data_IF_202104807135
#
_entry.id   IF_202104807135
#
_cell.length_a   1.000
_cell.length_b   1.000
_cell.length_c   1.000
_cell.angle_alpha   90.00
_cell.angle_beta   90.00
_cell.angle_gamma   90.00
#
_symmetry.space_group_name_H-M   'P 1'
#
loop_
_entity.id
_entity.type
_entity.pdbx_description
1 polymer ?
#
# COMPACT_ATOMS: atom_id res chain seq x y z
N UNK A 1 6.93 -32.68 17.97
CA UNK A 1 6.48 -32.55 17.64
C UNK A 1 6.84 -32.24 15.66
N UNK A 2 5.79 -32.38 14.82
CA UNK A 2 6.28 -32.07 13.57
C UNK A 2 7.08 -30.42 13.58
N UNK A 3 7.87 -29.88 13.07
CA UNK A 3 9.04 -29.00 12.44
C UNK A 3 7.40 -27.36 12.12
N UNK A 4 6.56 -27.99 11.51
CA UNK A 4 5.79 -27.02 11.14
C UNK A 4 4.27 -26.42 12.14
N UNK A 5 4.49 -27.62 13.51
CA UNK A 5 3.25 -26.62 14.25
C UNK A 5 3.84 -25.39 14.94
N UNK A 6 4.82 -24.94 15.26
CA UNK A 6 5.49 -24.22 15.89
C UNK A 6 5.02 -22.94 14.92
N UNK A 7 5.39 -23.02 13.60
CA UNK A 7 5.68 -21.88 12.63
C UNK A 7 3.84 -21.72 12.36
N UNK A 8 3.34 -22.48 12.55
CA UNK A 8 1.20 -22.34 12.07
C UNK A 8 0.98 -22.05 12.96
N UNK A 9 1.41 -22.37 14.51
CA UNK A 9 0.88 -22.03 15.82
C UNK A 9 1.02 -20.17 15.76
N UNK A 10 2.40 -19.72 15.59
CA UNK A 10 2.87 -18.40 15.73
C UNK A 10 1.92 -17.95 14.57
N UNK A 11 1.90 -18.13 13.14
CA UNK A 11 0.94 -17.19 12.19
C UNK A 11 -1.02 -17.49 12.41
N UNK A 12 -1.23 -18.39 12.95
CA UNK A 12 -2.59 -18.62 13.68
C UNK A 12 -2.54 -17.84 15.04
N UNK A 13 -1.94 -17.76 15.74
CA UNK A 13 -1.88 -16.80 16.63
C UNK A 13 -2.01 -15.74 16.33
N UNK A 14 -1.19 -15.19 15.53
CA UNK A 14 -1.23 -13.73 14.94
C UNK A 14 -2.36 -12.84 14.38
N UNK A 15 -2.70 -13.63 13.73
CA UNK A 15 -3.72 -13.93 12.65
C UNK A 15 -5.00 -13.60 12.83
N UNK A 16 -5.16 -14.58 13.81
CA UNK A 16 -6.36 -15.00 14.09
C UNK A 16 -6.79 -14.39 15.73
N UNK A 17 -6.22 -14.16 16.37
CA UNK A 17 -5.93 -13.50 17.63
C UNK A 17 -5.40 -12.15 17.70
N UNK A 18 -4.49 -11.88 17.72
CA UNK A 18 -3.64 -10.56 18.04
C UNK A 18 -4.73 -9.34 17.18
N UNK A 19 -4.17 -10.01 15.40
CA UNK A 19 -4.60 -9.02 14.50
C UNK A 19 -6.12 -8.59 14.76
N UNK A 20 -7.24 -8.92 15.20
CA UNK A 20 -8.44 -9.01 15.41
C UNK A 20 -8.53 -7.95 16.98
N UNK A 21 -7.64 -8.31 17.59
CA UNK A 21 -7.65 -7.70 19.31
C UNK A 21 -7.50 -6.11 18.61
N UNK A 22 -6.43 -5.64 17.85
CA UNK A 22 -5.85 -4.74 17.62
C UNK A 22 -6.89 -3.91 16.76
N UNK A 23 -7.68 -4.64 15.76
CA UNK A 23 -8.96 -4.34 14.85
C UNK A 23 -9.83 -3.09 15.70
N UNK A 24 -10.05 -4.34 16.68
CA UNK A 24 -10.91 -3.47 18.30
C UNK A 24 -10.51 -1.97 18.64
N UNK A 25 -9.43 -2.02 18.70
CA UNK A 25 -8.61 -0.57 19.10
C UNK A 25 -8.59 0.41 18.53
N UNK A 26 -8.24 -0.37 17.24
CA UNK A 26 -8.02 0.73 15.89
C UNK A 26 -9.46 1.12 15.52
N UNK A 27 -10.63 0.37 15.56
CA UNK A 27 -11.74 1.02 15.34
C UNK A 27 -12.42 1.81 16.36
N UNK A 28 -12.01 1.67 17.39
CA UNK A 28 -12.68 2.40 18.82
C UNK A 28 -11.84 4.01 18.69
N UNK A 29 -10.43 3.91 18.20
CA UNK A 29 -9.68 5.07 18.36
C UNK A 29 -10.05 5.93 16.77
N UNK A 30 -10.13 5.22 15.95
CA UNK A 30 -11.15 6.08 14.31
C UNK A 30 -12.67 6.09 14.96
N UNK A 31 -13.68 5.66 15.49
CA UNK A 31 -15.10 5.97 15.71
C UNK A 31 -14.50 7.31 16.83
N UNK A 32 -13.69 7.74 17.48
CA UNK A 32 -13.49 8.52 18.72
C UNK A 32 -12.80 9.65 18.00
N UNK A 33 -11.88 9.50 17.03
CA UNK A 33 -11.12 10.35 16.00
C UNK A 33 -12.58 11.30 15.39
N UNK A 34 -13.39 10.26 14.89
CA UNK A 34 -14.45 10.89 13.70
C UNK A 34 -15.40 11.60 14.30
N UNK A 35 -15.71 11.53 15.48
CA UNK A 35 -16.19 12.07 16.28
C UNK A 35 -15.90 13.80 16.86
N UNK A 36 -14.65 13.79 16.81
CA UNK A 36 -14.02 15.29 17.22
C UNK A 36 -13.57 15.73 15.82
N UNK A 37 -13.43 15.17 14.68
CA UNK A 37 -13.14 16.03 13.66
C UNK A 37 -14.51 16.81 12.51
N UNK A 38 -14.13 17.69 12.56
CA UNK A 38 -15.13 18.68 11.63
C UNK A 38 -14.85 18.56 10.14
N UNK A 39 -13.87 17.97 9.61
CA UNK A 39 -13.80 18.07 8.20
C UNK A 39 -13.11 16.85 7.52
N UNK A 40 -13.61 16.43 6.66
CA UNK A 40 -13.40 14.87 6.02
C UNK A 40 -11.87 15.21 5.75
N UNK A 41 -11.55 16.33 5.66
CA UNK A 41 -9.89 16.34 5.13
C UNK A 41 -8.93 16.05 6.54
N UNK A 42 -9.12 16.41 7.57
CA UNK A 42 -8.68 16.80 8.82
C UNK A 42 -8.51 14.64 9.37
N UNK A 43 -9.58 14.24 9.03
CA UNK A 43 -10.17 12.91 9.03
C UNK A 43 -9.26 12.10 8.04
N UNK A 44 -8.63 12.37 6.81
CA UNK A 44 -7.89 11.70 6.13
C UNK A 44 -6.22 11.98 6.37
N UNK A 45 -5.95 12.27 7.61
CA UNK A 45 -4.14 12.10 8.04
C UNK A 45 -3.38 11.11 8.04
N UNK A 46 -1.94 11.51 8.18
CA UNK A 46 -1.39 10.18 9.19
C UNK A 46 -1.94 9.51 9.79
N UNK A 47 -2.53 10.30 10.39
CA UNK A 47 -2.92 8.99 12.12
C UNK A 47 -3.81 8.26 11.54
N UNK A 48 -4.80 8.55 10.79
CA UNK A 48 -6.03 7.39 10.41
C UNK A 48 -5.14 6.43 9.07
N UNK A 49 -4.53 6.87 8.77
CA UNK A 49 -3.25 5.92 7.44
C UNK A 49 -2.93 4.98 9.13
N UNK A 50 -2.32 5.56 9.87
CA UNK A 50 -1.78 4.83 10.92
C UNK A 50 -2.38 3.59 11.54
N UNK A 51 -3.76 4.19 12.27
CA UNK A 51 -4.55 3.46 12.28
C UNK A 51 -5.54 2.23 11.82
N UNK A 52 -5.12 2.60 10.29
CA UNK A 52 -5.64 1.58 9.24
C UNK A 52 -4.73 -0.12 8.90
N UNK A 53 -2.92 0.64 9.42
CA UNK A 53 -1.92 -0.04 9.01
C UNK A 53 -1.76 -0.50 10.07
N UNK A 54 -1.82 -0.44 11.57
CA UNK A 54 -1.54 -0.20 12.73
C UNK A 54 -1.88 -1.87 12.93
N UNK A 55 -3.14 -2.62 12.99
CA UNK A 55 -3.52 -3.68 13.67
C UNK A 55 -2.86 -4.90 12.62
N UNK A 56 -2.72 -4.57 11.09
CA UNK A 56 -1.94 -5.90 10.54
C UNK A 56 -0.68 -5.74 10.41
N UNK A 57 -0.12 -4.17 10.47
CA UNK A 57 1.84 -4.40 10.49
C UNK A 57 2.33 -4.87 11.14
N UNK A 58 1.90 -3.92 12.50
CA UNK A 58 2.75 -4.03 13.72
C UNK A 58 2.84 -5.60 14.58
N UNK A 59 1.93 -6.44 14.18
CA UNK A 59 1.66 -7.69 14.69
C UNK A 59 3.04 -8.84 13.42
N UNK A 60 2.98 -8.47 12.74
CA UNK A 60 3.80 -8.70 11.55
C UNK A 60 5.05 -8.33 11.18
N UNK A 61 5.57 -7.52 11.34
CA UNK A 61 6.75 -6.51 12.04
C UNK A 61 7.18 -7.33 13.30
N UNK A 62 6.71 -7.71 14.40
CA UNK A 62 6.63 -7.86 15.83
C UNK A 62 7.19 -9.45 15.43
N UNK A 63 6.16 -10.44 14.81
CA UNK A 63 6.59 -11.83 14.27
C UNK A 63 7.83 -12.17 13.58
N UNK A 64 7.84 -11.13 12.16
CA UNK A 64 9.27 -11.15 11.61
C UNK A 64 10.12 -11.01 12.51
N UNK A 65 10.60 -9.93 13.44
CA UNK A 65 11.72 -9.26 14.13
C UNK A 65 11.86 -10.48 14.90
N UNK A 66 11.06 -11.00 15.41
CA UNK A 66 10.99 -12.39 16.64
C UNK A 66 11.82 -13.47 16.04
N UNK A 67 11.48 -13.93 14.81
CA UNK A 67 11.79 -14.78 14.11
C UNK A 67 13.29 -14.19 13.46
N UNK A 68 13.66 -13.16 13.35
CA UNK A 68 14.73 -12.32 13.07
C UNK A 68 15.87 -12.66 14.13
N UNK A 69 15.44 -12.72 14.96
CA UNK A 69 16.42 -12.76 16.54
C UNK A 69 16.82 -14.36 16.60
N UNK A 70 15.51 -15.25 16.26
CA UNK A 70 16.14 -16.64 16.50
C UNK A 70 17.29 -17.18 15.40
N UNK A 71 17.76 -15.97 14.43
CA UNK A 71 18.44 -17.05 13.73
C UNK A 71 19.47 -16.13 14.00
N UNK A 72 19.98 -15.37 15.09
CA UNK A 72 21.51 -14.71 15.53
C UNK A 72 21.86 -15.79 15.76
N UNK A 73 23.34 -15.88 16.15
CA UNK A 73 24.33 -16.89 16.73
C UNK A 73 24.81 -16.66 17.97
N UNK A 74 23.87 -17.47 19.13
CA UNK A 74 24.38 -17.62 20.26
C UNK A 74 24.66 -16.73 21.74
N UNK A 75 24.60 -15.55 21.13
CA UNK A 75 25.70 -14.74 22.09
C UNK A 75 24.24 -14.12 23.32
N UNK A 76 22.67 -14.67 23.09
CA UNK A 76 22.15 -14.50 24.22
C UNK A 76 20.73 -15.42 24.14
N UNK A 77 21.14 -16.43 23.63
CA UNK A 77 19.79 -17.40 23.95
C UNK A 77 19.94 -18.41 25.06
N UNK A 78 20.23 -18.21 25.71
CA UNK A 78 20.19 -19.05 27.07
C UNK A 78 18.98 -19.06 27.61
N UNK A 79 18.13 -18.76 27.51
CA UNK A 79 16.98 -18.05 27.92
C UNK A 79 15.48 -19.12 26.76
N UNK A 80 16.28 -19.11 25.71
CA UNK A 80 15.48 -20.27 24.69
C UNK A 80 15.59 -21.53 24.17
N UNK A 81 16.94 -21.78 25.23
CA UNK A 81 17.38 -23.35 25.26
C UNK A 81 16.51 -24.61 25.65
N UNK A 82 15.07 -24.54 25.11
CA UNK A 82 14.39 -25.40 25.19
C UNK A 82 15.04 -26.58 24.19
N UNK A 83 15.77 -27.42 24.69
CA UNK A 83 16.85 -28.74 24.52
C UNK A 83 16.37 -29.34 22.59
N UNK A 84 17.03 -28.07 22.36
CA UNK A 84 17.43 -28.78 20.45
C UNK A 84 18.77 -28.42 20.75
N UNK A 85 18.96 -29.79 21.28
CA UNK A 85 20.66 -30.33 21.15
C UNK A 85 20.81 -30.15 19.73
N UNK A 86 21.78 -29.82 19.24
CA UNK A 86 22.69 -29.90 17.82
C UNK A 86 22.75 -28.67 16.51
N UNK A 87 21.27 -28.08 17.12
CA UNK A 87 20.67 -27.40 15.63
C UNK A 87 21.51 -25.74 15.92
N UNK A 88 23.09 -25.82 15.54
CA UNK A 88 23.56 -24.43 14.60
C UNK A 88 22.44 -23.08 13.97
N UNK A 89 21.26 -23.66 13.97
CA UNK A 89 20.00 -22.72 13.29
C UNK A 89 18.62 -22.97 13.69
N UNK A 90 18.31 -22.46 13.86
CA UNK A 90 16.67 -22.76 14.31
C UNK A 90 15.94 -23.09 12.91
N UNK A 91 15.36 -24.19 12.64
CA UNK A 91 15.29 -24.15 11.51
C UNK A 91 13.58 -23.82 10.85
N UNK A 92 12.80 -23.99 12.26
CA UNK A 92 11.36 -23.41 12.58
C UNK A 92 11.31 -22.28 11.90
N UNK A 93 12.42 -20.77 12.36
CA UNK A 93 12.33 -19.59 12.44
C UNK A 93 12.46 -19.69 10.60
N UNK A 94 13.54 -20.14 10.50
CA UNK A 94 13.51 -19.94 9.01
C UNK A 94 12.34 -20.50 8.30
N UNK A 95 11.39 -21.80 8.26
CA UNK A 95 10.01 -21.81 7.99
C UNK A 95 9.42 -20.94 8.03
N UNK A 96 9.35 -20.50 9.39
CA UNK A 96 8.42 -19.43 9.65
C UNK A 96 8.52 -17.74 8.73
N UNK A 97 9.85 -17.67 8.23
CA UNK A 97 10.36 -16.27 7.48
C UNK A 97 9.78 -17.08 6.24
N UNK A 98 10.33 -17.82 5.50
CA UNK A 98 9.85 -18.01 4.39
C UNK A 98 8.36 -18.34 3.99
N UNK A 99 7.18 -18.80 5.11
CA UNK A 99 5.82 -18.59 4.93
C UNK A 99 5.26 -16.86 5.16
N UNK A 100 6.19 -16.21 5.95
CA UNK A 100 5.25 -14.96 6.03
C UNK A 100 6.00 -14.31 4.50
N UNK A 101 7.13 -14.57 4.39
CA UNK A 101 7.40 -13.76 2.72
C UNK A 101 6.85 -13.97 1.68
N UNK A 102 6.50 -15.36 1.59
CA UNK A 102 5.89 -16.39 0.21
C UNK A 102 4.39 -15.68 0.81
N UNK A 103 3.43 -15.48 1.52
CA UNK A 103 2.67 -15.20 1.73
C UNK A 103 2.44 -13.95 1.32
N UNK A 104 3.00 -12.94 1.86
CA UNK A 104 3.11 -11.74 1.62
C UNK A 104 3.42 -11.43 0.20
N UNK A 105 4.26 -12.17 -0.20
CA UNK A 105 4.67 -11.84 -1.95
C UNK A 105 3.61 -12.32 -2.68
N UNK A 106 2.78 -13.30 -2.12
CA UNK A 106 1.56 -13.70 -3.12
C UNK A 106 0.57 -12.57 -3.17
N UNK A 107 0.59 -12.16 -1.42
CA UNK A 107 -0.76 -11.11 -1.53
C UNK A 107 -0.69 -9.79 -2.62
N UNK A 108 0.58 -9.64 -2.40
CA UNK A 108 1.19 -8.36 -3.22
C UNK A 108 1.34 -8.55 -4.90
N UNK A 109 1.36 -9.78 -5.18
CA UNK A 109 1.59 -10.19 -6.44
C UNK A 109 0.35 -10.04 -7.03
N UNK A 110 -0.65 -10.66 -6.27
CA UNK A 110 -2.10 -10.94 -7.05
C UNK A 110 -2.94 -9.62 -6.91
N UNK A 111 -2.80 -9.04 -5.79
CA UNK A 111 -2.81 -7.44 -5.92
C UNK A 111 -2.75 -6.65 -6.87
N UNK A 112 -0.78 -6.66 -7.53
CA UNK A 112 -0.49 -6.19 -8.73
C UNK A 112 -1.27 -6.66 -9.81
N UNK A 113 -1.29 -7.98 -10.00
CA UNK A 113 -1.86 -8.44 -10.70
C UNK A 113 -3.13 -7.98 -11.14
N UNK A 114 -4.06 -7.82 -10.35
CA UNK A 114 -5.41 -7.47 -10.28
C UNK A 114 -5.94 -6.53 -10.89
N UNK A 115 -4.94 -4.86 -9.73
CA UNK A 115 -4.73 -3.95 -10.29
C UNK A 115 -4.18 -3.43 -11.51
N UNK A 116 -3.69 -4.17 -12.14
CA UNK A 116 -2.79 -3.54 -13.65
C UNK A 116 -3.52 -2.68 -14.05
N UNK A 117 -3.33 -1.67 -14.94
CA UNK A 117 -4.04 -0.55 -15.59
C UNK A 117 -3.99 -1.44 -16.50
N UNK A 118 -5.96 -1.24 -17.24
CA UNK A 118 -5.90 -1.67 -18.58
C UNK A 118 -5.10 -0.46 -19.90
N UNK A 119 -4.33 -1.54 -20.86
CA UNK A 119 -3.41 -0.71 -21.43
C UNK A 119 -4.31 0.42 -22.25
N UNK A 120 -4.33 1.31 -22.28
CA UNK A 120 -4.76 2.78 -23.55
C UNK A 120 -3.86 2.62 -24.38
N UNK A 121 -4.91 3.08 -25.18
CA UNK A 121 -3.83 3.37 -26.77
C UNK A 121 -3.54 4.92 -26.21
N UNK A 122 -1.95 4.73 -26.44
CA UNK A 122 -1.34 6.01 -26.40
C UNK A 122 -1.74 6.86 -27.87
N UNK A 123 -1.91 8.12 -27.18
CA UNK A 123 -1.86 9.08 -28.89
C UNK A 123 -0.43 9.65 -28.85
N UNK A 124 0.09 9.61 -30.03
CA UNK A 124 1.41 9.77 -30.70
C UNK A 124 1.90 11.39 -30.30
N UNK A 125 3.04 11.34 -29.72
CA UNK A 125 3.65 12.87 -29.50
C UNK A 125 3.60 14.22 -30.26
N UNK A 126 3.76 13.43 -32.18
CA UNK A 126 3.19 14.22 -32.74
C UNK A 126 1.73 14.91 -32.89
N UNK A 127 0.82 14.46 -32.19
CA UNK A 127 -0.11 15.13 -32.23
C UNK A 127 -0.92 16.57 -31.53
N UNK A 128 -1.34 17.22 -31.76
CA UNK A 128 -1.74 18.21 -31.65
C UNK A 128 -1.62 18.41 -30.01
N UNK A 129 -3.09 17.76 -29.28
CA UNK A 129 -3.16 17.64 -28.14
C UNK A 129 -1.86 17.16 -27.35
N UNK A 130 -0.94 15.69 -27.84
CA UNK A 130 -0.72 15.64 -27.04
C UNK A 130 0.90 17.06 -27.00
N UNK A 131 0.99 17.29 -27.92
CA UNK A 131 2.07 18.69 -28.13
C UNK A 131 1.12 19.80 -26.89
N UNK A 132 0.06 19.99 -27.27
CA UNK A 132 -0.28 21.45 -26.47
C UNK A 132 0.14 21.06 -24.74
N UNK A 133 -0.53 20.09 -24.48
CA UNK A 133 -0.13 19.02 -22.99
C UNK A 133 0.99 19.38 -22.52
N UNK A 134 2.32 18.50 -23.59
CA UNK A 134 3.50 19.22 -23.30
C UNK A 134 3.99 20.78 -22.93
N UNK A 135 3.70 21.30 -23.98
CA UNK A 135 3.77 22.80 -23.57
C UNK A 135 3.48 23.30 -22.16
N UNK A 136 2.19 22.52 -21.96
CA UNK A 136 1.78 23.03 -20.51
C UNK A 136 2.75 22.61 -19.24
N UNK A 137 2.84 21.36 -19.87
CA UNK A 137 4.12 20.47 -18.70
C UNK A 137 5.14 21.74 -18.65
N UNK A 138 5.62 22.02 -19.70
CA UNK A 138 7.04 22.86 -19.35
C UNK A 138 6.96 23.99 -19.69
N UNK A 139 5.57 24.52 -19.31
CA UNK A 139 5.84 25.91 -18.91
C UNK A 139 5.07 26.15 -17.24
N UNK A 140 5.26 24.75 -16.43
CA UNK A 140 4.93 25.13 -15.03
C UNK A 140 6.14 24.58 -14.30
N UNK A 141 6.91 24.77 -13.62
CA UNK A 141 8.21 23.95 -13.19
C UNK A 141 8.10 22.84 -12.03
N UNK A 142 6.90 23.00 -11.12
CA UNK A 142 6.61 21.89 -10.84
C UNK A 142 5.93 20.78 -11.64
N UNK A 143 5.82 21.01 -13.11
CA UNK A 143 4.90 19.69 -13.24
C UNK A 143 6.51 18.83 -14.32
N UNK A 144 7.12 19.85 -14.51
CA UNK A 144 8.56 19.22 -15.76
C UNK A 144 9.02 17.83 -15.20
N UNK A 145 8.90 17.52 -13.58
CA UNK A 145 9.25 16.26 -13.59
C UNK A 145 7.95 14.92 -13.49
N UNK A 146 7.13 15.44 -14.11
CA UNK A 146 5.78 14.62 -14.35
C UNK A 146 5.54 13.46 -15.56
N UNK A 147 5.97 12.73 -15.37
CA UNK A 147 5.30 11.70 -16.38
C UNK A 147 3.96 11.73 -16.78
N UNK A 148 3.94 12.53 -18.09
CA UNK A 148 2.08 12.55 -18.79
C UNK A 148 2.32 11.77 -19.95
N UNK A 149 1.40 11.22 -20.33
CA UNK A 149 0.75 10.31 -21.08
C UNK A 149 -0.95 10.81 -21.42
N UNK A 150 -0.75 11.76 -23.00
CA UNK A 150 -2.42 11.56 -23.35
C UNK A 150 -2.64 10.44 -23.81
N UNK A 151 -4.16 9.91 -23.56
CA UNK A 151 -4.40 8.34 -24.11
C UNK A 151 -5.92 8.35 -24.76
N UNK A 152 -6.04 7.55 -25.72
CA UNK A 152 -7.45 7.36 -26.25
C UNK A 152 -7.88 6.13 -25.38
N UNK A 153 -9.08 6.24 -25.21
CA UNK A 153 -10.45 5.78 -24.58
C UNK A 153 -9.67 5.49 -22.78
N UNK A 154 -9.40 6.51 -22.14
CA UNK A 154 -9.01 6.19 -21.14
C UNK A 154 -9.89 6.00 -20.07
N UNK A 155 -9.85 5.17 -19.01
CA UNK A 155 -11.24 4.73 -17.87
C UNK A 155 -11.53 6.09 -17.32
N UNK A 156 -10.68 7.09 -16.93
CA UNK A 156 -10.78 8.13 -16.64
C UNK A 156 -10.34 9.51 -17.01
N UNK A 157 -10.66 10.94 -17.00
CA UNK A 157 -10.67 12.07 -17.51
C UNK A 157 -9.24 12.05 -17.54
N UNK A 158 -8.72 11.92 -15.95
CA UNK A 158 -7.30 12.10 -15.57
C UNK A 158 -7.40 10.92 -14.75
N UNK A 159 -6.17 9.89 -14.21
CA UNK A 159 -5.51 8.91 -13.01
C UNK A 159 -4.28 9.06 -13.05
N UNK A 160 -3.61 8.50 -11.85
CA UNK A 160 -2.44 8.32 -11.97
C UNK A 160 -1.79 6.99 -11.94
N UNK A 161 -1.18 6.23 -12.59
CA UNK A 161 -0.39 4.69 -12.56
C UNK A 161 0.42 4.43 -11.69
N UNK A 162 0.92 3.27 -11.77
CA UNK A 162 2.25 3.51 -10.72
C UNK A 162 1.92 2.88 -9.42
N UNK A 163 3.14 2.62 -8.89
CA UNK A 163 3.08 2.56 -7.43
C UNK A 163 4.71 3.68 -6.80
N UNK A 164 5.56 3.36 -7.83
CA UNK A 164 7.09 4.02 -7.48
C UNK A 164 7.51 4.84 -8.65
N UNK A 165 7.31 4.79 -9.92
CA UNK A 165 7.46 5.73 -11.31
C UNK A 165 6.26 6.53 -11.31
N UNK A 166 5.70 7.12 -10.76
CA UNK A 166 4.41 7.09 -11.44
C UNK A 166 3.96 8.06 -12.68
N UNK A 167 3.09 7.74 -13.28
CA UNK A 167 2.30 8.46 -14.28
C UNK A 167 0.94 9.24 -14.79
N UNK A 168 1.03 10.20 -15.37
CA UNK A 168 -0.11 10.63 -15.39
C UNK A 168 -0.84 10.22 -16.49
N UNK A 169 -2.29 9.60 -16.61
CA UNK A 169 -2.78 9.34 -17.65
C UNK A 169 -4.11 10.51 -17.98
N UNK A 170 -3.87 11.12 -18.88
CA UNK A 170 -4.79 12.80 -19.80
C UNK A 170 -5.60 11.83 -20.68
N UNK A 171 -7.02 12.03 -20.42
CA UNK A 171 -7.78 11.55 -21.49
C UNK A 171 -7.50 12.27 -22.86
N UNK A 172 -7.37 11.81 -23.73
CA UNK A 172 -7.72 13.13 -25.22
C UNK A 172 -9.17 13.59 -25.17
N UNK A 173 -10.05 13.01 -24.74
CA UNK A 173 -11.20 13.74 -25.17
C UNK A 173 -10.80 15.61 -24.14
N UNK A 174 -10.66 15.06 -22.70
CA UNK A 174 -10.24 16.27 -22.09
C UNK A 174 -9.20 17.31 -22.52
N UNK A 175 -8.26 16.38 -22.96
CA UNK A 175 -7.38 17.02 -23.20
C UNK A 175 -7.54 17.96 -24.46
N UNK A 176 -8.62 17.43 -25.27
CA UNK A 176 -9.47 18.54 -26.71
C UNK A 176 -9.64 19.23 -25.88
N UNK A 177 -11.04 19.20 -25.19
CA UNK A 177 -12.36 19.95 -24.96
C UNK A 177 -12.19 20.84 -23.72
N UNK A 178 -11.05 20.69 -23.12
CA UNK A 178 -10.35 21.80 -21.69
C UNK A 178 -9.46 22.66 -21.98
N UNK A 179 -9.85 23.88 -21.44
CA UNK A 179 -8.88 25.37 -21.68
C UNK A 179 -7.54 24.68 -20.59
N UNK A 180 -6.54 25.37 -21.00
CA UNK A 180 -5.15 25.05 -20.78
C UNK A 180 -4.93 25.36 -19.38
N UNK A 181 -5.92 25.87 -18.60
CA UNK A 181 -5.67 26.29 -17.14
C UNK A 181 -6.53 25.24 -16.31
N UNK A 182 -7.44 25.14 -16.89
CA UNK A 182 -7.92 23.62 -16.23
C UNK A 182 -7.19 22.31 -16.37
N UNK A 183 -6.51 22.07 -17.41
CA UNK A 183 -5.34 21.58 -17.59
C UNK A 183 -4.17 20.88 -16.77
N UNK A 184 -3.91 22.56 -16.36
CA UNK A 184 -2.67 22.99 -15.59
C UNK A 184 -3.25 22.67 -14.16
N UNK A 185 -4.33 22.89 -13.81
CA UNK A 185 -4.99 22.67 -12.12
C UNK A 185 -5.39 21.50 -12.23
N UNK A 186 -6.06 20.29 -13.02
CA UNK A 186 -5.78 18.91 -12.94
C UNK A 186 -4.14 18.02 -12.89
N UNK A 187 -3.24 18.59 -13.88
CA UNK A 187 -2.01 18.14 -13.67
C UNK A 187 -1.18 18.46 -12.15
N UNK A 188 -1.53 19.55 -11.46
CA UNK A 188 -1.48 20.02 -10.26
C UNK A 188 -2.19 19.30 -9.54
N UNK A 189 -3.22 18.70 -9.44
CA UNK A 189 -3.65 18.05 -8.22
C UNK A 189 -3.60 17.16 -8.18
N UNK A 190 -2.84 16.52 -9.65
CA UNK A 190 -2.44 14.61 -10.06
C UNK A 190 -0.80 15.14 -9.16
N UNK A 191 -0.24 15.94 -9.27
CA UNK A 191 1.10 16.18 -9.05
C UNK A 191 1.20 16.08 -7.21
N UNK A 192 0.19 16.65 -6.72
CA UNK A 192 0.16 17.08 -5.06
C UNK A 192 -0.09 15.39 -5.04
N UNK A 193 -0.72 14.58 -5.55
CA UNK A 193 -1.44 13.12 -4.89
C UNK A 193 -0.47 12.50 -4.98
N UNK A 194 0.44 12.50 -6.60
CA UNK A 194 1.97 11.46 -6.67
C UNK A 194 2.73 11.89 -5.25
N UNK A 195 3.13 13.72 -4.96
CA UNK A 195 3.54 14.11 -3.86
C UNK A 195 3.40 13.52 -2.38
N UNK A 196 2.34 13.35 -1.96
CA UNK A 196 1.59 12.49 -0.91
C UNK A 196 1.31 10.96 -0.78
N UNK A 197 1.99 10.82 -2.43
CA UNK A 197 2.39 9.10 -2.40
C UNK A 197 1.17 8.02 -2.08
N UNK A 198 0.09 9.21 -2.78
CA UNK A 198 -1.55 8.51 -2.29
C UNK A 198 -1.64 7.14 -2.78
N UNK A 199 -1.44 6.95 -4.00
CA UNK A 199 -1.28 5.76 -5.03
C UNK A 199 -0.64 4.54 -3.84
N UNK A 200 0.48 4.69 -3.11
CA UNK A 200 0.94 3.57 -2.60
C UNK A 200 0.71 3.40 -1.05
N UNK A 201 0.25 4.65 -0.69
CA UNK A 201 -0.36 4.46 1.00
C UNK A 201 -2.12 3.56 0.53
N UNK A 202 -2.94 3.88 -0.21
CA UNK A 202 -3.96 3.31 -0.57
C UNK A 202 -3.63 1.56 -0.61
N UNK A 203 -2.55 1.73 -1.74
CA UNK A 203 -1.90 0.43 -1.91
C UNK A 203 -1.56 -0.55 -0.70
N UNK A 204 -0.76 0.11 0.30
CA UNK A 204 -0.41 -0.16 1.54
C UNK A 204 -1.75 -0.85 2.33
N UNK A 205 -2.76 0.37 2.52
CA UNK A 205 -3.97 0.04 3.19
C UNK A 205 -4.81 -1.40 2.62
N UNK A 206 -4.99 -1.31 1.36
CA UNK A 206 -5.38 -2.55 0.57
C UNK A 206 -4.86 -4.15 1.09
N UNK A 207 -3.59 -3.82 1.01
CA UNK A 207 -2.95 -4.68 1.55
C UNK A 207 -2.96 -5.71 3.08
N UNK A 208 -3.17 -4.53 4.00
CA UNK A 208 -3.46 -4.53 5.30
C UNK A 208 -4.67 -5.19 5.51
N UNK A 209 -6.00 -4.55 4.76
CA UNK A 209 -7.06 -5.24 4.95
C UNK A 209 -7.41 -6.45 4.18
N UNK A 210 -6.20 -7.36 2.92
CA UNK A 210 -6.85 -8.18 2.85
C UNK A 210 -6.21 -9.19 3.33
N UNK A 211 -4.84 -9.11 4.31
CA UNK A 211 -4.25 -9.92 4.89
C UNK A 211 -5.00 -10.33 6.22
N UNK A 212 -5.47 -9.46 6.61
CA UNK A 212 -6.48 -9.46 7.93
C UNK A 212 -7.94 -10.28 7.96
N UNK A 213 -7.82 -10.67 8.48
CA UNK A 213 -9.14 -12.01 8.82
C UNK A 213 -10.47 -10.95 9.15
N UNK A 214 -10.42 -10.13 9.47
CA UNK A 214 -11.37 -8.97 10.10
C UNK A 214 -11.40 -7.33 9.12
N UNK A 215 -10.51 -7.79 8.22
CA UNK A 215 -10.33 -6.03 7.25
C UNK A 215 -11.38 -5.37 6.94
N UNK A 216 -12.34 -6.41 6.76
CA UNK A 216 -13.91 -5.88 6.13
C UNK A 216 -14.44 -5.04 7.40
N UNK A 217 -14.00 -4.89 8.73
CA UNK A 217 -14.29 -4.20 9.82
C UNK A 217 -13.85 -2.45 9.59
N UNK A 218 -12.79 -2.65 8.97
CA UNK A 218 -11.64 -0.98 8.15
C UNK A 218 -12.16 -0.77 7.11
N UNK A 219 -12.69 -1.36 6.43
CA UNK A 219 -12.89 -0.98 4.78
C UNK A 219 -13.58 0.12 4.66
N UNK A 220 -14.66 0.04 5.97
CA UNK A 220 -15.52 1.36 5.49
C UNK A 220 -15.12 2.71 5.81
N UNK A 221 -13.67 2.61 6.81
CA UNK A 221 -13.34 3.79 7.21
C UNK A 221 -11.86 4.57 6.24
N UNK A 222 -11.77 3.12 5.23
CA UNK A 222 -10.86 3.92 4.07
C UNK A 222 -11.57 3.80 2.80
N UNK A 223 -12.25 3.12 2.51
CA UNK A 223 -13.22 3.30 0.98
C UNK A 223 -14.27 4.24 0.97
N UNK A 224 -14.21 5.69 1.56
CA UNK A 224 -15.07 6.62 2.08
C UNK A 224 -14.25 8.19 1.49
#
# INVERSE_FOLDING_TARGET
MSELVFPLAAVGVTLFVLVPALIWVSRLALAWRRQRVTSWVDFGTETTFAWLLFPTLLPLVWLTSSALHQTEPEQFTEACRIVHVEATTCHDALVLLGFLLVGLLGVVLVRAWRERPRRCERVEETHPTARRVAAIVRQDPRLQGLSVQVARNALAPVYTVGWFSSQVILGACIARDADDEMIRATLLHEFAHITSKDTFRSFLVRVSLVINPAGRLLAPDFER
#
